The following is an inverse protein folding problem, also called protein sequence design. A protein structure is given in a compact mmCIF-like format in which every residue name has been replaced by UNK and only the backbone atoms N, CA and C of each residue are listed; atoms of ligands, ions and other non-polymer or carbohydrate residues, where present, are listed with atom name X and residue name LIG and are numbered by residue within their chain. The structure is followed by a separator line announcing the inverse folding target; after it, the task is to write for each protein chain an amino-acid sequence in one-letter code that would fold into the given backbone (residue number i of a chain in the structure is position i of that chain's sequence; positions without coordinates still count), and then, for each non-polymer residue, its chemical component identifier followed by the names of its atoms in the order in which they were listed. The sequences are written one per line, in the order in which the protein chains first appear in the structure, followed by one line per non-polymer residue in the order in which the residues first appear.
data_IF_890838588964
#
_entry.id   IF_890838588964
#
_cell.length_a   1.000
_cell.length_b   1.000
_cell.length_c   1.000
_cell.angle_alpha   90.00
_cell.angle_beta   90.00
_cell.angle_gamma   90.00
#
_symmetry.space_group_name_H-M   'P 1'
#
loop_
_entity.id
_entity.type
_entity.pdbx_description
1 polymer ?
#
# COMPACT_ATOMS: atom_id res chain seq x y z
N UNK A 1 3.08 13.03 2.72
CA UNK A 1 2.95 14.36 2.48
C UNK A 1 3.77 14.11 0.78
N UNK A 2 2.69 14.36 -0.25
CA UNK A 2 3.80 14.43 -1.65
C UNK A 2 4.55 15.39 -1.31
N UNK A 3 5.88 15.07 -1.68
CA UNK A 3 7.00 15.49 -1.97
C UNK A 3 6.94 16.32 -3.35
N UNK A 4 7.94 16.87 -3.77
CA UNK A 4 7.83 17.58 -5.06
C UNK A 4 8.25 16.27 -6.00
N UNK A 5 8.89 15.29 -5.78
CA UNK A 5 9.34 14.08 -6.77
C UNK A 5 8.35 13.20 -7.08
N UNK A 6 7.67 13.12 -5.82
CA UNK A 6 6.18 12.59 -6.02
C UNK A 6 5.21 12.87 -6.68
N UNK A 7 5.09 14.48 -6.85
CA UNK A 7 4.09 14.97 -8.08
C UNK A 7 4.77 14.88 -9.43
N UNK A 8 6.26 15.01 -9.63
CA UNK A 8 6.76 14.44 -10.55
C UNK A 8 6.73 13.21 -10.86
N UNK A 9 6.59 12.16 -10.07
CA UNK A 9 6.46 10.59 -10.00
C UNK A 9 4.98 10.88 -11.04
N UNK A 10 3.82 10.93 -10.25
CA UNK A 10 2.87 10.64 -11.18
C UNK A 10 2.29 11.94 -12.09
N UNK A 11 2.79 12.90 -12.44
CA UNK A 11 2.30 13.82 -13.57
C UNK A 11 3.26 13.17 -15.02
N UNK A 12 4.01 13.01 -14.78
CA UNK A 12 5.27 12.73 -15.94
C UNK A 12 4.42 11.99 -16.94
N UNK A 13 3.71 11.03 -17.04
CA UNK A 13 2.90 10.26 -17.82
C UNK A 13 2.05 11.62 -18.60
N UNK A 14 1.62 11.63 -17.60
CA UNK A 14 0.24 12.78 -18.47
C UNK A 14 1.11 14.33 -19.59
N UNK A 15 2.55 14.28 -18.79
CA UNK A 15 3.31 15.77 -19.22
C UNK A 15 3.14 14.46 -20.44
N UNK A 16 4.04 13.75 -20.75
CA UNK A 16 4.65 12.99 -21.86
C UNK A 16 3.69 12.66 -22.61
N UNK A 17 2.59 11.95 -22.67
CA UNK A 17 1.23 11.98 -23.55
C UNK A 17 1.23 13.39 -24.55
N UNK A 18 1.24 14.39 -23.00
CA UNK A 18 0.60 15.77 -23.57
C UNK A 18 1.74 15.98 -25.20
N UNK A 19 2.51 15.81 -24.90
CA UNK A 19 3.77 16.29 -25.91
C UNK A 19 3.67 15.30 -27.35
N UNK A 20 3.08 14.30 -26.79
CA UNK A 20 2.55 13.40 -27.88
C UNK A 20 1.34 13.59 -29.05
N UNK A 21 0.34 13.83 -27.83
CA UNK A 21 -0.83 13.75 -28.63
C UNK A 21 -1.29 14.71 -29.80
N UNK A 22 -2.29 14.33 -30.93
CA UNK A 22 -2.39 14.55 -32.04
C UNK A 22 -3.69 14.81 -32.32
N UNK A 23 -4.73 14.07 -31.89
CA UNK A 23 -5.91 14.26 -31.68
C UNK A 23 -7.22 14.40 -30.41
N UNK A 24 -7.73 15.06 -30.73
CA UNK A 24 -8.60 15.24 -29.92
C UNK A 24 -9.03 13.79 -29.15
N UNK A 25 -9.91 13.21 -30.01
CA UNK A 25 -10.46 11.86 -29.41
C UNK A 25 -9.44 10.67 -28.51
N UNK A 26 -8.52 10.74 -28.86
CA UNK A 26 -7.51 9.78 -28.47
C UNK A 26 -7.11 10.04 -28.09
N UNK A 27 -6.39 11.91 -27.83
CA UNK A 27 -5.83 12.28 -26.85
C UNK A 27 -6.63 12.53 -25.41
N UNK A 28 -7.95 12.65 -25.46
CA UNK A 28 -8.92 12.88 -24.14
C UNK A 28 -8.83 11.41 -23.61
N UNK A 29 -9.19 10.25 -24.44
CA UNK A 29 -9.23 8.92 -23.91
C UNK A 29 -7.84 8.58 -23.36
N UNK A 30 -7.02 8.39 -23.58
CA UNK A 30 -5.50 8.36 -22.71
C UNK A 30 -5.04 9.22 -21.98
N UNK A 31 -5.31 10.54 -21.86
CA UNK A 31 -5.21 11.07 -20.74
C UNK A 31 -6.52 10.85 -19.67
N UNK A 32 -7.58 10.98 -19.70
CA UNK A 32 -8.47 10.53 -19.00
C UNK A 32 -8.11 8.95 -18.33
N UNK A 33 -7.76 7.87 -19.10
CA UNK A 33 -7.00 6.26 -18.53
C UNK A 33 -5.85 6.93 -17.44
N UNK A 34 -4.53 7.39 -18.06
CA UNK A 34 -3.20 8.31 -17.07
C UNK A 34 -4.34 8.75 -16.17
N UNK A 35 -4.87 10.00 -16.26
CA UNK A 35 -5.54 10.32 -14.87
C UNK A 35 -5.70 9.74 -13.84
N UNK A 36 -6.73 8.46 -14.25
CA UNK A 36 -7.45 7.33 -13.77
C UNK A 36 -6.26 6.87 -13.11
N UNK A 37 -5.51 5.86 -13.90
CA UNK A 37 -4.11 5.64 -12.65
C UNK A 37 -3.53 5.99 -11.93
N UNK A 38 -3.32 7.68 -11.75
CA UNK A 38 -2.82 8.75 -11.05
C UNK A 38 -3.57 9.04 -9.78
N UNK A 39 -4.73 8.51 -9.94
CA UNK A 39 -5.89 8.88 -8.67
C UNK A 39 -5.68 8.12 -7.88
N UNK A 40 -4.76 6.44 -8.46
CA UNK A 40 -4.39 5.17 -7.18
C UNK A 40 -3.43 5.57 -6.20
N UNK A 41 -2.23 6.11 -6.69
CA UNK A 41 -1.47 6.32 -5.72
C UNK A 41 -1.31 7.53 -4.92
N UNK A 42 -1.92 8.43 -5.53
CA UNK A 42 -2.65 9.54 -4.63
C UNK A 42 -3.34 8.97 -3.45
N UNK A 43 -4.61 8.51 -4.15
CA UNK A 43 -5.54 7.83 -2.87
C UNK A 43 -5.07 6.77 -1.68
N UNK A 44 -3.47 6.23 -1.77
CA UNK A 44 -3.17 5.54 -1.06
C UNK A 44 -2.42 6.02 -0.40
N UNK A 45 -1.68 7.22 -0.88
CA UNK A 45 -0.62 8.36 0.22
C UNK A 45 -1.73 9.19 0.72
N UNK A 46 -2.87 9.63 0.40
CA UNK A 46 -3.80 10.69 0.95
C UNK A 46 -4.90 9.69 2.21
N UNK A 47 -4.16 8.35 1.54
CA UNK A 47 -5.42 7.09 2.95
C UNK A 47 -6.79 7.40 2.47
N UNK A 48 -6.89 7.83 1.44
CA UNK A 48 -8.50 7.55 0.69
C UNK A 48 -9.16 6.10 0.83
N UNK A 49 -8.12 5.10 1.05
CA UNK A 49 -8.42 3.38 0.74
C UNK A 49 -7.59 3.10 0.98
N UNK A 50 -7.83 2.11 1.56
CA UNK A 50 -7.00 1.26 2.22
C UNK A 50 -6.21 0.05 1.18
N UNK A 51 -5.10 -0.12 1.10
CA UNK A 51 -4.92 -1.37 -0.03
C UNK A 51 -3.37 -2.40 0.56
N UNK A 52 -3.51 -3.45 0.80
CA UNK A 52 -2.55 -4.53 0.94
C UNK A 52 -1.36 -4.34 -0.16
N UNK A 53 -1.77 -3.93 -1.08
CA UNK A 53 -1.36 -4.06 -2.39
C UNK A 53 -0.17 -2.59 -2.97
N UNK A 54 -0.17 -1.92 -1.68
CA UNK A 54 0.53 -0.36 -2.05
C UNK A 54 1.53 -0.14 -2.70
N UNK A 55 2.77 -1.57 -2.39
CA UNK A 55 4.17 -1.68 -3.11
C UNK A 55 3.63 -2.00 -4.66
N UNK A 56 2.86 -2.51 -5.04
CA UNK A 56 2.27 -3.37 -6.02
C UNK A 56 1.97 -2.18 -6.91
N UNK A 57 0.71 -1.08 -6.66
CA UNK A 57 0.10 0.13 -7.35
C UNK A 57 1.45 0.68 -7.24
N UNK A 58 2.51 1.19 -6.45
CA UNK A 58 3.53 2.37 -6.92
C UNK A 58 4.43 1.76 -7.69
N UNK A 59 4.69 0.04 -7.51
CA UNK A 59 6.07 0.02 -8.60
C UNK A 59 5.33 -0.34 -9.85
N UNK A 60 3.99 -0.73 -10.12
CA UNK A 60 2.95 -0.98 -10.78
C UNK A 60 2.53 0.12 -11.62
N UNK A 61 2.62 1.40 -10.70
CA UNK A 61 1.31 2.73 -11.85
C UNK A 61 2.59 2.99 -13.31
N UNK A 62 4.03 2.77 -12.88
CA UNK A 62 4.89 3.34 -14.31
C UNK A 62 4.97 2.46 -15.13
N UNK A 63 4.82 1.18 -15.53
CA UNK A 63 4.52 0.13 -16.31
C UNK A 63 3.11 -0.01 -17.01
N UNK A 64 2.08 0.29 -16.03
CA UNK A 64 0.81 0.43 -16.29
C UNK A 64 0.46 1.67 -17.46
N UNK A 65 1.37 2.74 -16.99
CA UNK A 65 0.91 4.40 -17.52
C UNK A 65 1.66 4.29 -18.69
N UNK A 66 2.99 3.72 -18.81
CA UNK A 66 3.71 3.40 -20.02
C UNK A 66 3.11 1.97 -21.00
N UNK A 67 2.12 1.34 -20.80
CA UNK A 67 1.63 0.83 -21.69
C UNK A 67 0.48 1.96 -22.14
N UNK A 68 0.03 2.13 -21.23
CA UNK A 68 -1.42 2.76 -22.24
C UNK A 68 -0.97 3.89 -22.67
N UNK A 69 0.16 4.21 -23.03
CA UNK A 69 0.67 5.47 -23.97
C UNK A 69 1.48 4.75 -25.14
N UNK A 70 2.05 3.64 -24.81
CA UNK A 70 2.43 2.95 -25.98
C UNK A 70 1.28 2.27 -26.97
N UNK A 71 0.27 1.87 -26.33
CA UNK A 71 -1.22 1.36 -27.10
C UNK A 71 -1.58 2.91 -27.60
N UNK A 72 -1.91 4.37 -26.77
CA UNK A 72 -2.29 5.44 -27.40
C UNK A 72 -1.56 5.74 -28.37
N UNK A 73 -0.37 5.97 -28.43
CA UNK A 73 0.75 6.17 -29.65
C UNK A 73 0.36 5.41 -30.96
N UNK A 74 -0.18 4.20 -31.59
CA UNK A 74 -0.49 3.42 -32.79
C UNK A 74 -1.72 3.89 -33.24
N UNK A 75 -2.66 4.35 -32.07
CA UNK A 75 -3.99 4.56 -32.38
C UNK A 75 -4.07 6.09 -32.94
N UNK A 76 -3.19 6.95 -32.50
CA UNK A 76 -3.23 8.43 -32.82
C UNK A 76 -2.22 8.01 -34.65
N UNK A 77 -1.33 7.26 -34.69
CA UNK A 77 -0.72 6.86 -35.73
C UNK A 77 -1.62 6.72 -36.79
N UNK A 78 -2.55 5.74 -36.37
CA UNK A 78 -3.94 5.04 -37.58
C UNK A 78 -4.80 6.11 -37.68
N UNK A 79 -4.97 6.96 -36.73
CA UNK A 79 -5.97 7.91 -37.28
C UNK A 79 -5.35 9.25 -38.37
N UNK A 80 -4.16 9.81 -37.92
CA UNK A 80 -3.77 10.95 -38.35
C UNK A 80 -2.24 10.52 -39.64
N UNK A 81 -2.27 9.29 -39.74
CA UNK A 81 -0.79 8.62 -40.18
C UNK A 81 0.65 9.05 -39.79
N UNK A 82 1.89 8.74 -40.52
CA UNK A 82 3.10 9.18 -40.24
C UNK A 82 3.34 10.90 -39.76
N UNK A 83 4.31 10.51 -38.67
CA UNK A 83 4.83 12.15 -38.19
C UNK A 83 5.53 12.49 -39.42
N UNK A 84 6.13 13.81 -39.37
CA UNK A 84 7.90 14.60 -40.30
C UNK A 84 8.38 13.48 -39.59
N UNK A 85 9.82 13.60 -39.73
CA UNK A 85 10.61 12.59 -39.37
C UNK A 85 11.43 13.42 -38.28
N UNK A 86 11.82 14.69 -38.89
CA UNK A 86 12.70 15.65 -37.84
C UNK A 86 11.70 16.03 -36.44
N UNK A 87 10.75 16.14 -36.97
CA UNK A 87 10.51 16.45 -34.82
C UNK A 87 9.33 15.92 -34.31
N UNK A 88 8.89 14.65 -35.02
CA UNK A 88 8.93 13.48 -34.40
C UNK A 88 9.94 12.59 -33.55
N UNK A 89 10.92 12.81 -34.47
CA UNK A 89 12.21 11.98 -33.48
C UNK A 89 12.68 12.46 -32.21
N UNK A 90 12.68 13.45 -31.99
CA UNK A 90 13.20 14.27 -30.71
C UNK A 90 12.05 14.34 -29.78
N UNK A 91 10.70 14.23 -29.70
CA UNK A 91 9.69 14.12 -28.73
C UNK A 91 9.68 12.84 -28.83
N UNK A 92 9.49 11.63 -29.35
CA UNK A 92 9.56 10.12 -29.29
C UNK A 92 10.52 9.70 -28.86
N UNK A 93 11.91 10.28 -28.65
CA UNK A 93 12.90 10.03 -27.95
C UNK A 93 12.80 10.69 -26.53
N UNK A 94 12.44 12.04 -26.05
CA UNK A 94 12.53 12.50 -25.01
C UNK A 94 11.57 11.63 -24.19
N UNK A 95 10.16 11.30 -24.80
CA UNK A 95 8.94 10.67 -24.13
C UNK A 95 9.39 9.08 -23.55
N UNK A 96 10.23 8.70 -24.88
CA UNK A 96 11.11 6.89 -24.15
C UNK A 96 11.96 7.00 -22.96
N UNK A 97 12.77 8.24 -23.42
CA UNK A 97 13.57 8.30 -22.43
C UNK A 97 13.35 8.56 -20.74
N UNK A 98 11.76 9.43 -20.43
CA UNK A 98 11.03 9.73 -19.71
C UNK A 98 10.65 8.76 -19.35
N UNK A 99 9.84 7.96 -20.01
CA UNK A 99 9.40 6.61 -19.59
C UNK A 99 9.94 5.57 -19.11
N UNK A 100 11.17 5.40 -19.48
CA UNK A 100 12.27 4.00 -19.62
C UNK A 100 12.58 4.69 -18.10
N UNK A 101 13.01 5.71 -17.57
CA UNK A 101 13.44 6.17 -16.50
C UNK A 101 12.10 6.42 -15.34
N UNK A 102 11.12 6.83 -15.94
CA UNK A 102 10.02 5.96 -14.76
C UNK A 102 9.92 4.95 -14.75
N UNK A 103 9.84 3.67 -15.58
CA UNK A 103 10.20 2.27 -15.17
C UNK A 103 11.05 1.71 -14.06
N UNK A 104 12.40 2.77 -14.71
CA UNK A 104 13.38 2.04 -13.71
C UNK A 104 12.98 2.60 -12.58
N UNK A 105 12.68 3.37 -12.20
CA UNK A 105 11.87 4.28 -10.82
C UNK A 105 11.05 3.05 -10.18
N UNK A 106 10.21 2.12 -11.20
CA UNK A 106 9.52 1.62 -10.72
C UNK A 106 10.06 0.09 -10.21
N UNK A 107 10.86 -0.23 -10.84
CA UNK A 107 11.72 -1.40 -10.45
C UNK A 107 12.53 -1.14 -9.28
N UNK A 108 13.02 0.01 -8.93
CA UNK A 108 14.19 0.56 -7.87
C UNK A 108 12.92 0.46 -6.59
N UNK A 109 12.14 0.92 -6.99
CA UNK A 109 11.08 1.00 -5.75
C UNK A 109 10.40 -0.77 -5.74
N UNK A 110 10.19 -1.34 -6.71
CA UNK A 110 9.99 -2.74 -6.11
C UNK A 110 11.00 -3.68 -5.27
N UNK A 111 12.43 -3.46 -6.17
CA UNK A 111 13.68 -4.24 -5.15
C UNK A 111 13.44 -3.02 -3.52
N UNK A 112 13.31 -1.65 -3.47
CA UNK A 112 13.58 -1.37 -1.83
C UNK A 112 12.52 -2.37 -1.28
N UNK A 113 11.01 -2.51 -1.94
CA UNK A 113 10.04 -3.40 -0.92
C UNK A 113 10.31 -5.04 -0.67
N UNK A 114 11.32 -5.22 -1.90
CA UNK A 114 11.65 -6.58 -1.81
C UNK A 114 12.91 -6.47 -0.56
N UNK A 115 13.34 -5.93 -0.72
CA UNK A 115 15.03 -5.41 0.70
C UNK A 115 14.16 -5.11 1.93
N UNK A 116 13.15 -4.53 1.70
CA UNK A 116 12.77 -3.67 3.08
C UNK A 116 11.88 -4.94 4.04
N UNK A 117 11.80 -6.38 3.91
CA UNK A 117 11.23 -7.10 4.88
C UNK A 117 11.76 -7.07 6.05
N UNK A 118 13.28 -6.26 6.55
CA UNK A 118 13.61 -6.10 7.39
C UNK A 118 13.35 -5.05 8.24
N UNK A 119 12.70 -4.02 8.15
CA UNK A 119 11.93 -2.71 8.61
C UNK A 119 11.10 -2.84 8.92
N UNK A 120 10.84 -2.54 10.17
CA UNK A 120 9.50 -2.57 11.35
C UNK A 120 8.52 -0.98 10.51
N UNK A 121 7.20 -1.40 10.84
CA UNK A 121 6.36 -0.60 10.13
C UNK A 121 5.35 -0.64 11.56
N UNK A 122 4.42 0.91 10.93
CA UNK A 122 3.19 0.84 11.69
C UNK A 122 2.02 0.45 10.92
N UNK A 123 1.95 -1.21 11.61
CA UNK A 123 0.56 -1.53 11.22
C UNK A 123 -0.95 -0.69 11.53
N UNK A 124 -1.54 -0.26 10.04
CA UNK A 124 -3.07 0.28 9.95
C UNK A 124 -4.13 0.04 10.53
N UNK A 125 -5.12 0.32 11.48
CA UNK A 125 -6.24 0.06 11.85
C UNK A 125 -7.42 -0.47 11.20
N UNK A 126 -7.14 -0.28 9.30
CA UNK A 126 -7.94 -0.76 8.82
C UNK A 126 -7.71 -1.72 8.36
N UNK A 127 -6.36 -2.86 8.47
CA UNK A 127 -5.97 -4.18 8.30
C UNK A 127 -7.46 -4.86 9.13
N UNK A 128 -7.39 -4.27 10.18
CA UNK A 128 -8.33 -4.76 11.41
C UNK A 128 -9.63 -4.67 11.57
N UNK A 129 -10.38 -5.51 11.05
CA UNK A 129 -11.97 -5.64 10.76
C UNK A 129 -12.68 -6.12 11.93
N UNK A 130 -13.38 -5.47 12.75
CA UNK A 130 -13.38 -6.32 14.16
C UNK A 130 -15.12 -6.76 14.33
N UNK A 131 -15.36 -7.79 14.51
CA UNK A 131 -16.50 -8.79 14.12
C UNK A 131 -17.69 -7.95 14.94
N UNK A 132 -19.11 -7.73 14.10
CA UNK A 132 -20.19 -7.04 14.70
C UNK A 132 -20.28 -7.39 16.39
N UNK A 133 -20.18 -6.26 17.37
CA UNK A 133 -20.54 -6.00 18.63
C UNK A 133 -19.51 -5.87 19.40
N UNK A 134 -18.13 -5.79 18.69
CA UNK A 134 -16.77 -5.58 19.20
C UNK A 134 -16.30 -4.22 19.07
N UNK A 135 -15.55 -3.57 19.57
CA UNK A 135 -15.29 -1.62 19.47
C UNK A 135 -14.04 -1.70 19.83
N UNK A 136 -13.24 -0.83 19.47
CA UNK A 136 -12.19 -0.46 19.76
C UNK A 136 -12.18 1.19 21.09
N UNK A 137 -11.91 0.31 22.08
CA UNK A 137 -12.29 1.57 23.52
C UNK A 137 -11.42 2.73 23.66
N UNK A 138 -9.89 2.11 23.13
CA UNK A 138 -8.75 2.89 23.35
C UNK A 138 -7.75 2.32 22.35
N UNK A 139 -6.96 3.40 21.24
CA UNK A 139 -6.09 3.29 20.83
C UNK A 139 -5.11 4.05 21.00
N UNK A 140 -4.10 3.54 21.17
CA UNK A 140 -2.44 3.86 21.40
C UNK A 140 -2.50 5.20 20.89
N UNK A 141 -2.80 4.97 19.24
CA UNK A 141 -2.20 6.04 17.98
C UNK A 141 -1.51 5.46 17.01
N UNK A 142 -0.99 5.80 16.01
CA UNK A 142 0.13 4.79 15.46
C UNK A 142 1.59 5.24 15.79
N UNK A 143 2.63 4.34 16.09
CA UNK A 143 3.93 4.82 16.40
C UNK A 143 4.54 4.80 17.88
N UNK A 144 3.38 4.74 18.41
CA UNK A 144 2.80 4.56 20.14
C UNK A 144 4.46 4.21 20.53
N UNK A 145 5.06 2.88 19.89
CA UNK A 145 6.41 2.06 20.24
C UNK A 145 7.40 1.85 18.99
N UNK A 146 8.03 2.43 18.24
CA UNK A 146 8.52 2.42 17.16
C UNK A 146 10.23 2.37 17.86
N UNK A 147 10.77 0.79 17.74
CA UNK A 147 11.59 0.62 18.00
C UNK A 147 12.74 0.14 16.12
N UNK A 148 13.70 0.02 17.02
CA UNK A 148 14.54 -0.91 15.45
C UNK A 148 14.12 -2.10 15.14
N UNK A 149 13.05 -2.56 15.69
CA UNK A 149 12.34 -4.28 15.41
C UNK A 149 10.99 -4.12 15.28
N UNK A 150 10.69 -3.45 16.15
CA UNK A 150 8.95 -3.49 15.67
C UNK A 150 8.36 -2.32 15.89
N UNK A 151 7.61 -1.56 15.29
CA UNK A 151 6.23 -0.70 16.06
C UNK A 151 5.05 -1.27 16.31
N UNK A 152 4.66 -1.13 17.21
CA UNK A 152 3.97 -1.67 18.10
C UNK A 152 2.72 -0.80 17.98
N UNK A 153 1.29 -1.12 18.12
CA UNK A 153 0.17 0.08 18.81
C UNK A 153 -1.34 -0.65 19.40
N UNK A 154 -1.28 -0.18 20.54
CA UNK A 154 -2.03 -1.15 21.50
C UNK A 154 -3.38 -0.84 21.30
N UNK A 155 -4.38 -1.44 21.58
CA UNK A 155 -5.71 -1.48 20.81
C UNK A 155 -6.83 -2.24 22.15
N UNK A 156 -7.36 -1.33 22.78
CA UNK A 156 -8.59 -1.75 23.95
C UNK A 156 -9.43 -2.39 23.16
N UNK A 157 -10.03 -3.61 23.22
CA UNK A 157 -11.27 -4.25 22.26
C UNK A 157 -12.37 -4.53 23.81
N UNK A 158 -13.28 -3.81 23.43
CA UNK A 158 -14.58 -4.00 24.18
C UNK A 158 -15.62 -4.88 23.40
N UNK A 159 -17.08 -4.82 23.99
CA UNK A 159 -17.92 -5.11 23.67
C UNK A 159 -19.32 -4.13 23.68
N UNK A 160 -20.02 -3.97 22.45
CA UNK A 160 -21.00 -3.34 23.02
C UNK A 160 -22.83 -4.38 23.57
N UNK A 161 -22.59 -5.37 23.94
CA UNK A 161 -23.07 -6.02 24.37
C UNK A 161 -22.78 -6.82 25.82
N UNK A 162 -21.72 -5.91 26.26
CA UNK A 162 -21.22 -6.29 27.95
C UNK A 162 -20.83 -7.75 27.48
N UNK A 163 -20.15 -8.14 26.35
CA UNK A 163 -19.10 -9.54 27.01
C UNK A 163 -18.72 -9.53 27.56
N UNK A 164 -18.29 -11.09 28.64
CA UNK A 164 -16.75 -11.04 29.41
C UNK A 164 -15.69 -11.04 28.18
N UNK A 165 -14.53 -10.63 28.75
CA UNK A 165 -13.09 -10.88 27.73
C UNK A 165 -13.19 -12.07 27.16
N UNK A 166 -13.22 -13.58 27.52
CA UNK A 166 -12.84 -14.26 27.17
C UNK A 166 -13.85 -14.91 26.05
N UNK A 167 -15.10 -14.22 25.81
CA UNK A 167 -15.76 -14.27 24.88
C UNK A 167 -15.35 -13.24 23.69
N UNK A 168 -15.15 -11.67 23.93
CA UNK A 168 -14.40 -11.26 23.30
C UNK A 168 -13.25 -11.85 22.33
N UNK A 169 -12.40 -12.17 22.98
CA UNK A 169 -11.27 -12.58 22.48
C UNK A 169 -11.51 -14.17 21.92
N UNK A 170 -12.12 -14.99 22.28
CA UNK A 170 -13.09 -15.19 21.25
C UNK A 170 -13.74 -15.34 20.10
N UNK A 171 -14.33 -14.51 19.92
CA UNK A 171 -14.50 -13.95 18.76
C UNK A 171 -14.02 -13.34 18.20
N UNK A 172 -12.88 -12.53 18.38
CA UNK A 172 -11.88 -11.85 17.98
C UNK A 172 -11.32 -12.33 17.20
N UNK A 173 -10.50 -13.53 17.65
CA UNK A 173 -9.91 -15.09 17.15
C UNK A 173 -10.59 -15.17 15.96
N UNK A 174 -11.78 -15.60 15.77
CA UNK A 174 -12.57 -16.43 15.24
C UNK A 174 -12.70 -15.59 14.15
N UNK A 175 -12.94 -14.11 14.23
CA UNK A 175 -12.98 -13.30 13.10
C UNK A 175 -11.87 -13.19 12.38
N UNK A 176 -10.34 -13.27 13.15
CA UNK A 176 -9.56 -12.60 12.70
C UNK A 176 -9.09 -13.71 11.48
N UNK A 177 -9.40 -15.24 11.87
CA UNK A 177 -9.23 -16.01 11.25
C UNK A 177 -10.05 -16.59 10.30
N UNK A 178 -11.51 -16.02 10.50
CA UNK A 178 -11.92 -15.46 8.85
C UNK A 178 -11.63 -14.62 7.80
N UNK A 179 -10.65 -13.40 8.51
CA UNK A 179 -10.26 -12.67 7.94
C UNK A 179 -8.84 -13.00 7.17
N UNK A 180 -8.93 -14.07 7.39
CA UNK A 180 -7.16 -14.47 6.88
C UNK A 180 -5.75 -14.34 7.56
N UNK A 181 -6.06 -14.41 8.74
CA UNK A 181 -4.84 -14.17 9.94
C UNK A 181 -4.44 -15.80 10.55
N UNK A 182 -3.51 -15.98 10.45
CA UNK A 182 -3.41 -17.50 10.86
C UNK A 182 -2.47 -17.29 12.05
N UNK A 183 -2.86 -18.65 12.63
CA UNK A 183 -1.72 -18.87 13.90
C UNK A 183 -0.09 -18.38 13.92
N UNK A 184 0.06 -17.81 15.11
CA UNK A 184 1.79 -17.40 14.97
C UNK A 184 2.19 -18.00 16.34
N UNK A 185 3.71 -17.78 16.61
CA UNK A 185 4.00 -18.32 17.81
C UNK A 185 3.27 -17.57 18.87
N UNK A 186 3.42 -18.07 20.19
CA UNK A 186 2.89 -17.76 21.50
C UNK A 186 1.22 -17.06 21.25
N UNK A 187 0.51 -17.85 21.19
CA UNK A 187 -0.66 -17.45 20.69
C UNK A 187 -1.19 -15.73 20.11
N UNK A 188 -0.35 -15.56 19.94
CA UNK A 188 -0.05 -14.69 18.41
C UNK A 188 -1.11 -14.75 17.26
N UNK A 189 -1.38 -14.27 16.37
CA UNK A 189 -2.11 -14.41 14.87
C UNK A 189 -1.35 -13.72 14.06
N UNK A 190 -0.81 -14.29 12.64
CA UNK A 190 -0.07 -13.12 11.47
C UNK A 190 -0.57 -13.15 10.43
N UNK A 191 -0.37 -12.25 10.01
CA UNK A 191 -1.31 -11.97 8.24
C UNK A 191 -0.02 -11.75 7.39
N UNK A 192 0.28 -11.91 6.13
CA UNK A 192 1.16 -10.57 5.03
C UNK A 192 0.59 -9.20 5.55
N UNK A 193 1.48 -8.07 5.49
CA UNK A 193 1.19 -7.16 5.18
C UNK A 193 0.61 -6.22 4.12
N UNK A 194 1.96 -7.12 2.99
CA UNK A 194 1.94 -6.65 1.63
C UNK A 194 0.86 -8.08 0.91
N UNK A 195 1.26 -7.65 -0.74
CA UNK A 195 0.18 -8.87 -1.35
C UNK A 195 1.68 -9.88 -2.09
N UNK A 196 2.34 -9.17 -3.06
CA UNK A 196 3.53 -9.91 -3.57
C UNK A 196 4.54 -8.98 -3.37
N UNK A 197 4.71 -7.91 -3.65
CA UNK A 197 6.43 -7.14 -3.53
C UNK A 197 6.89 -6.91 -2.05
N UNK A 198 5.72 -6.40 -1.02
CA UNK A 198 6.17 -6.33 0.26
C UNK A 198 5.68 -7.71 1.04
N UNK A 199 6.57 -7.96 1.73
CA UNK A 199 7.16 -8.80 2.16
C UNK A 199 6.97 -9.20 3.61
N UNK A 200 6.63 -8.15 4.20
CA UNK A 200 6.76 -7.19 5.81
C UNK A 200 5.13 -8.86 6.01
N UNK A 201 5.19 -8.97 7.53
CA UNK A 201 4.54 -9.16 8.20
C UNK A 201 3.80 -8.66 9.27
N UNK A 202 2.06 -8.63 9.38
CA UNK A 202 1.94 -7.78 10.69
C UNK A 202 1.37 -9.75 11.70
N UNK A 203 1.61 -9.04 12.91
CA UNK A 203 1.67 -9.53 14.14
C UNK A 203 0.62 -9.22 15.39
N UNK A 204 -0.47 -9.55 15.53
CA UNK A 204 -1.44 -9.50 16.66
C UNK A 204 -1.52 -10.48 18.17
N UNK A 205 -0.87 -9.75 19.10
CA UNK A 205 -1.04 -10.38 20.28
C UNK A 205 -2.56 -10.00 21.24
N UNK A 206 -3.36 -10.99 21.43
CA UNK A 206 -4.46 -10.99 22.26
C UNK A 206 -4.50 -11.69 24.00
N UNK A 207 -4.51 -10.27 24.38
CA UNK A 207 -4.36 -10.77 26.22
C UNK A 207 -5.24 -10.34 26.84
N UNK A 208 -6.16 -11.47 27.15
CA UNK A 208 -7.58 -11.11 27.98
C UNK A 208 -7.35 -10.20 29.65
N UNK A 209 -8.29 -9.61 29.76
CA UNK A 209 -8.02 -8.60 31.01
C UNK A 209 -9.34 -8.89 31.34
N UNK A 210 -10.20 -8.53 33.04
CA UNK A 210 -10.87 -8.90 33.37
C UNK A 210 -12.60 -8.33 32.41
N UNK A 211 -12.12 -6.96 31.64
CA UNK A 211 -13.40 -6.11 31.38
C UNK A 211 -13.28 -6.04 30.11
N UNK A 212 -11.83 -5.93 28.93
CA UNK A 212 -11.79 -5.86 28.08
C UNK A 212 -10.59 -6.66 27.80
N UNK A 213 -10.31 -6.54 26.40
CA UNK A 213 -9.07 -7.61 25.43
C UNK A 213 -8.10 -6.61 24.84
N UNK A 214 -7.12 -6.71 25.78
CA UNK A 214 -5.90 -5.43 24.64
C UNK A 214 -5.09 -6.49 23.33
N UNK A 215 -5.13 -5.83 22.25
CA UNK A 215 -4.78 -6.39 21.48
C UNK A 215 -3.32 -5.48 21.19
N UNK A 216 -2.28 -6.18 21.23
CA UNK A 216 -1.22 -5.55 20.64
C UNK A 216 -0.46 -5.76 18.95
N UNK A 217 -0.73 -4.73 18.16
CA UNK A 217 -0.63 -4.72 17.11
C UNK A 217 0.47 -4.57 16.37
N UNK A 218 1.28 -5.24 15.80
CA UNK A 218 2.64 -5.41 15.51
C UNK A 218 3.01 -5.28 13.84
N UNK A 219 3.86 -4.23 13.80
CA UNK A 219 4.74 -4.49 12.24
C UNK A 219 5.94 -4.69 12.70
N UNK A 220 6.36 -5.91 13.18
CA UNK A 220 7.69 -6.68 13.23
C UNK A 220 8.67 -6.37 12.28
N UNK A 221 10.17 -6.19 12.08
CA UNK A 221 11.15 -6.93 10.90
C UNK A 221 10.90 -8.10 11.44
N UNK A 222 11.79 -8.96 10.72
CA UNK A 222 11.92 -10.66 10.21
C UNK A 222 12.52 -11.62 11.36
N UNK A 223 13.48 -10.71 12.40
CA UNK A 223 13.80 -11.24 13.01
C UNK A 223 13.57 -10.85 14.63
N UNK A 224 13.07 -10.15 14.84
CA UNK A 224 11.73 -9.76 16.16
C UNK A 224 11.13 -11.28 16.34
N UNK A 225 11.30 -11.39 17.97
CA UNK A 225 10.60 -12.28 18.56
C UNK A 225 10.53 -11.55 19.87
N UNK A 226 9.00 -11.76 20.76
CA UNK A 226 8.38 -11.53 21.53
C UNK A 226 8.65 -11.49 22.54
N UNK A 227 9.97 -12.34 22.75
CA UNK A 227 10.95 -12.49 24.35
C UNK A 227 11.94 -11.10 24.72
N UNK A 228 11.99 -10.19 23.61
CA UNK A 228 12.59 -8.85 23.80
C UNK A 228 12.08 -7.84 24.74
N UNK A 229 10.62 -7.78 24.45
CA UNK A 229 9.26 -6.62 25.54
C UNK A 229 9.40 -7.32 26.27
N UNK A 230 10.12 -7.72 27.65
CA UNK A 230 9.45 -8.22 28.80
C UNK A 230 8.88 -7.30 29.56
N UNK A 231 7.55 -7.39 29.75
CA UNK A 231 6.57 -6.30 30.49
C UNK A 231 7.87 -5.38 32.08
N UNK A 232 7.92 -4.40 32.30
CA UNK A 232 8.23 -3.73 33.06
C UNK A 232 7.23 -4.49 34.57
N UNK A 233 8.29 -5.76 34.96
CA UNK A 233 7.86 -6.21 36.57
C UNK A 233 7.33 -5.05 37.71
#
# INVERSE_FOLDING_TARGET
MFTVLGWVYVLLPLVCWAVLVRTRVVGVAVLTALAGLATVPVGLEYEWFFSRATAEAEAGYPYAAALVIAVGAPAERLLRGPRPKDQAHRREAAASIALTAQALIGAAIAFLYSTAQFEPFSPSLAELRLPPGLTIESDSGPDRNCSLHACIRDLSIGSTEGLPAAEIARRLRAGLAADGWTAGPRNSLRRPHGWLLDKRMTELCITEHPEAVTVEFDGPDNTWSPASGQAPQ
#
